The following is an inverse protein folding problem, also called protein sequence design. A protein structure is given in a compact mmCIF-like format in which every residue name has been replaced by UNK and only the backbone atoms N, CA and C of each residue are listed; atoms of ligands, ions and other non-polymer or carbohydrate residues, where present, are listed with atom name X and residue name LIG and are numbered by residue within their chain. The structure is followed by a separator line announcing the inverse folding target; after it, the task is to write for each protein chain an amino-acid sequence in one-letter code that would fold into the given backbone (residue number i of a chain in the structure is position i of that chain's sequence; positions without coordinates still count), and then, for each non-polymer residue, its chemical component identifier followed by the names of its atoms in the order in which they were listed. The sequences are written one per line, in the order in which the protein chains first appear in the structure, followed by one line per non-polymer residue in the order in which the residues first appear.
data_IF_862882142003
#
_entry.id   IF_862882142003
#
_cell.length_a   1.000
_cell.length_b   1.000
_cell.length_c   1.000
_cell.angle_alpha   90.00
_cell.angle_beta   90.00
_cell.angle_gamma   90.00
#
_symmetry.space_group_name_H-M   'P 1'
#
loop_
_entity.id
_entity.type
_entity.pdbx_description
1 polymer ?
#
# COMPACT_ATOMS: atom_id res chain seq x y z
N UNK A 1 5.06 -1.14 -24.40
CA UNK A 1 3.44 -2.14 -24.06
C UNK A 1 3.29 -1.07 -23.28
N UNK A 2 1.41 -1.51 -23.07
CA UNK A 2 0.61 -0.53 -22.22
C UNK A 2 1.18 -1.43 -20.68
N UNK A 3 0.73 0.00 -19.48
CA UNK A 3 1.22 -0.61 -18.12
C UNK A 3 -0.38 -1.42 -17.93
N UNK A 4 0.42 -2.54 -17.08
CA UNK A 4 -1.06 -3.99 -17.46
C UNK A 4 -1.65 -3.65 -15.34
N UNK A 5 -2.25 -4.09 -15.01
CA UNK A 5 -3.32 -3.94 -13.60
C UNK A 5 -1.76 -4.91 -12.56
N UNK A 6 -1.13 -6.09 -13.12
CA UNK A 6 -0.42 -6.86 -12.63
C UNK A 6 0.81 -5.67 -12.16
N UNK A 7 1.40 -4.86 -12.89
CA UNK A 7 2.04 -4.05 -13.17
C UNK A 7 1.95 -2.98 -11.93
N UNK A 8 0.28 -2.42 -11.70
CA UNK A 8 -0.13 -1.66 -11.33
C UNK A 8 0.30 -1.97 -9.30
N UNK A 9 -0.65 -3.14 -9.35
CA UNK A 9 -0.89 -3.80 -8.72
C UNK A 9 0.88 -3.81 -7.16
N UNK A 10 1.76 -4.54 -8.34
CA UNK A 10 3.34 -4.45 -7.45
C UNK A 10 3.70 -3.35 -7.43
N UNK A 11 3.33 -2.03 -8.52
CA UNK A 11 3.96 -0.98 -7.81
C UNK A 11 3.34 -0.27 -6.60
N UNK A 12 2.21 -0.48 -7.02
CA UNK A 12 1.42 0.20 -5.34
C UNK A 12 1.02 -0.53 -4.08
N UNK A 13 1.17 -1.99 -4.17
CA UNK A 13 2.07 -2.70 -2.92
C UNK A 13 3.41 -2.71 -2.66
N UNK A 14 4.46 -2.05 -2.89
CA UNK A 14 5.72 -2.07 -2.58
C UNK A 14 6.11 -0.61 -2.67
N UNK A 15 4.75 0.47 -2.98
CA UNK A 15 5.29 1.54 -2.88
C UNK A 15 5.45 2.48 -1.56
N UNK A 16 6.62 2.71 -1.38
CA UNK A 16 6.84 3.30 -0.16
C UNK A 16 6.73 4.94 0.23
N UNK A 17 5.62 5.57 -1.04
CA UNK A 17 4.88 6.54 -1.22
C UNK A 17 5.59 8.02 -0.42
N UNK A 18 6.74 7.89 -0.38
CA UNK A 18 7.40 8.98 0.92
C UNK A 18 8.87 9.52 -0.47
N UNK A 19 8.74 10.45 -1.39
CA UNK A 19 9.41 11.42 -2.36
C UNK A 19 10.67 11.63 -1.32
N UNK A 20 10.57 12.20 -0.28
CA UNK A 20 12.28 12.73 0.54
C UNK A 20 12.27 11.73 1.13
N UNK A 21 11.86 10.11 1.16
CA UNK A 21 12.46 9.17 1.90
C UNK A 21 12.79 8.33 1.07
N UNK A 22 12.30 6.70 0.96
CA UNK A 22 13.11 5.78 0.14
C UNK A 22 12.03 5.92 -1.15
N UNK A 23 11.47 6.72 -1.81
CA UNK A 23 10.80 7.35 -2.97
C UNK A 23 9.71 6.72 -2.89
N UNK A 24 9.43 7.51 -4.26
CA UNK A 24 7.67 7.15 -4.56
C UNK A 24 7.22 6.57 -6.16
N UNK A 25 6.53 5.64 -6.65
CA UNK A 25 6.30 5.14 -7.71
C UNK A 25 5.35 6.20 -8.36
N UNK A 26 5.67 6.32 -9.28
CA UNK A 26 4.90 7.67 -10.24
C UNK A 26 4.78 6.84 -11.51
N UNK A 27 3.41 7.35 -11.74
CA UNK A 27 3.43 7.02 -13.70
C UNK A 27 3.14 8.29 -14.18
N UNK A 28 4.16 7.86 -15.45
CA UNK A 28 4.30 8.82 -16.17
C UNK A 28 3.43 8.51 -17.76
N UNK A 29 2.51 9.89 -17.94
CA UNK A 29 1.44 9.69 -18.90
C UNK A 29 2.09 9.59 -20.26
N UNK A 30 3.45 10.96 -20.82
CA UNK A 30 4.00 11.16 -21.52
C UNK A 30 4.43 9.66 -22.31
N UNK A 31 5.62 9.27 -21.21
CA UNK A 31 6.33 8.02 -21.76
C UNK A 31 4.81 6.74 -21.16
N UNK A 32 4.01 6.42 -21.33
CA UNK A 32 3.59 5.71 -20.61
C UNK A 32 3.46 4.53 -19.79
N UNK A 33 4.77 4.75 -18.73
CA UNK A 33 5.14 4.01 -17.72
C UNK A 33 5.58 4.29 -16.49
N UNK A 34 5.34 3.24 -15.62
CA UNK A 34 5.36 3.28 -14.17
C UNK A 34 7.71 3.32 -13.87
N UNK A 35 8.02 4.41 -13.26
CA UNK A 35 9.59 4.89 -12.53
C UNK A 35 9.58 5.13 -10.91
N UNK A 36 10.41 5.01 -10.56
CA UNK A 36 10.69 4.94 -8.95
C UNK A 36 11.21 6.34 -9.42
N UNK A 37 11.01 7.30 -8.09
CA UNK A 37 12.34 8.11 -8.09
C UNK A 37 11.98 8.56 -6.48
N UNK A 38 12.95 9.38 -6.20
CA UNK A 38 13.24 9.90 -4.59
C UNK A 38 14.13 11.31 -4.78
N UNK A 39 14.38 12.31 -3.81
CA UNK A 39 14.68 13.23 -4.13
C UNK A 39 16.23 13.15 -3.81
N UNK A 40 16.70 11.91 -3.32
CA UNK A 40 18.14 11.48 -3.28
C UNK A 40 18.65 10.39 -4.45
N UNK A 41 17.66 9.95 -5.04
CA UNK A 41 18.15 9.21 -6.74
C UNK A 41 16.81 9.78 -7.53
N UNK A 42 16.90 11.24 -8.21
CA UNK A 42 16.14 12.14 -8.97
C UNK A 42 15.87 11.39 -10.07
N UNK A 43 14.82 11.23 -10.67
CA UNK A 43 14.76 10.39 -12.10
C UNK A 43 14.45 11.65 -12.95
N UNK A 44 15.44 12.70 -13.11
CA UNK A 44 14.78 14.17 -14.51
C UNK A 44 15.08 14.14 -15.79
N UNK A 45 14.52 12.12 -16.40
CA UNK A 45 13.77 12.12 -17.92
C UNK A 45 12.68 12.52 -17.92
N UNK A 46 11.87 12.38 -16.45
CA UNK A 46 10.55 12.69 -16.31
C UNK A 46 10.36 14.31 -16.17
N UNK A 47 11.35 15.10 -15.96
CA UNK A 47 10.76 16.53 -15.31
C UNK A 47 9.84 17.30 -15.79
N UNK A 48 9.96 17.29 -16.99
CA UNK A 48 9.24 18.03 -18.35
C UNK A 48 8.07 17.06 -18.70
N UNK A 49 7.93 15.66 -18.14
CA UNK A 49 6.76 15.06 -18.66
C UNK A 49 5.01 15.29 -17.87
N UNK A 50 3.84 14.84 -18.49
CA UNK A 50 2.91 14.83 -17.22
C UNK A 50 2.98 13.50 -16.14
N UNK A 51 3.03 13.90 -15.27
CA UNK A 51 3.35 12.35 -14.22
C UNK A 51 2.46 12.47 -13.22
N UNK A 52 1.81 11.56 -12.39
CA UNK A 52 1.51 11.66 -10.77
C UNK A 52 1.87 10.10 -10.10
N UNK A 53 1.73 10.53 -8.84
CA UNK A 53 2.07 9.94 -7.63
C UNK A 53 1.23 8.43 -8.09
N UNK A 54 1.93 7.63 -7.93
CA UNK A 54 0.91 6.19 -7.46
C UNK A 54 0.45 6.25 -6.07
N UNK A 55 -0.64 5.50 -5.87
CA UNK A 55 -1.26 5.38 -4.73
C UNK A 55 -0.14 4.21 -3.79
N UNK A 56 0.01 4.42 -2.46
CA UNK A 56 0.87 3.44 -1.46
C UNK A 56 -0.23 2.72 -1.16
N UNK A 57 -0.39 1.22 -0.71
CA UNK A 57 -1.23 0.22 0.02
C UNK A 57 -0.91 0.73 1.65
N UNK A 58 0.94 1.18 1.76
CA UNK A 58 1.08 1.62 3.20
C UNK A 58 2.02 2.56 2.82
N UNK A 59 1.63 3.41 3.14
CA UNK A 59 2.82 4.63 3.09
C UNK A 59 3.97 4.77 4.07
N UNK A 60 5.33 4.77 3.78
CA UNK A 60 6.03 4.76 4.61
C UNK A 60 5.82 5.74 5.95
N UNK A 61 5.96 5.22 7.60
CA UNK A 61 5.95 6.06 8.16
C UNK A 61 4.26 6.41 9.01
N UNK A 62 3.23 5.74 7.82
CA UNK A 62 1.73 5.62 7.88
C UNK A 62 0.91 5.20 8.77
N UNK A 63 1.61 3.80 9.04
CA UNK A 63 0.75 2.84 10.09
C UNK A 63 -0.52 2.88 9.80
N UNK A 64 -1.05 2.68 8.23
CA UNK A 64 -2.24 2.56 7.79
C UNK A 64 -2.74 1.26 7.31
N UNK A 65 -1.66 0.35 7.70
CA UNK A 65 -1.87 -1.59 7.38
C UNK A 65 -2.07 -1.77 9.42
N UNK A 66 -1.38 -1.21 9.48
CA UNK A 66 -1.20 -1.66 10.95
C UNK A 66 -2.26 -1.56 11.91
N UNK A 67 -2.99 0.08 11.68
CA UNK A 67 -4.02 0.45 12.51
C UNK A 67 -5.37 0.05 11.75
N UNK A 68 -5.23 -0.62 10.83
CA UNK A 68 -6.48 -1.38 9.90
C UNK A 68 -6.02 -3.08 10.40
N UNK A 69 -4.80 -3.57 10.78
CA UNK A 69 -4.95 -4.60 11.13
C UNK A 69 -5.71 -4.70 12.64
N UNK A 70 -5.06 -3.76 13.77
CA UNK A 70 -5.27 -3.48 15.17
C UNK A 70 -7.02 -3.72 14.89
N UNK A 71 -7.92 -3.09 14.10
CA UNK A 71 -8.89 -2.69 14.28
C UNK A 71 -9.67 -4.02 13.40
N UNK A 72 -8.59 -4.94 12.57
CA UNK A 72 -9.37 -6.05 12.06
C UNK A 72 -9.00 -7.35 13.62
N UNK A 73 -8.39 -7.50 13.96
CA UNK A 73 -8.03 -8.25 15.21
C UNK A 73 -9.33 -8.22 16.56
N UNK A 74 -9.82 -7.01 16.34
CA UNK A 74 -10.99 -7.14 17.67
C UNK A 74 -12.68 -7.41 17.24
N UNK A 75 -12.50 -8.16 16.38
CA UNK A 75 -13.56 -9.27 15.82
C UNK A 75 -13.17 -10.63 16.72
N UNK A 76 -12.27 -11.02 16.46
CA UNK A 76 -11.46 -12.07 17.30
C UNK A 76 -11.96 -12.32 18.88
N UNK A 77 -11.36 -13.50 19.59
CA UNK A 77 -11.74 -12.99 20.99
C UNK A 77 -10.90 -12.68 22.16
N UNK A 78 -10.89 -11.89 23.13
CA UNK A 78 -10.10 -11.05 23.83
C UNK A 78 -8.68 -12.33 24.01
N UNK A 79 -8.59 -13.66 24.24
CA UNK A 79 -7.34 -14.15 24.40
C UNK A 79 -6.60 -14.08 23.16
N UNK A 80 -7.18 -14.15 21.68
CA UNK A 80 -6.48 -14.44 20.43
C UNK A 80 -5.88 -12.87 20.60
N UNK A 81 -6.83 -11.59 20.63
CA UNK A 81 -6.66 -10.23 20.17
C UNK A 81 -5.04 -9.89 21.51
N UNK A 82 -4.99 -10.39 22.70
CA UNK A 82 -3.88 -10.18 23.67
C UNK A 82 -2.66 -11.30 23.29
N UNK A 83 -2.78 -11.99 22.40
CA UNK A 83 -1.94 -12.96 22.29
C UNK A 83 -1.25 -12.21 20.60
N UNK A 84 -1.77 -12.00 19.97
CA UNK A 84 -1.38 -10.82 18.73
C UNK A 84 -0.59 -9.54 19.09
N UNK A 85 -1.23 -9.20 20.11
CA UNK A 85 -0.71 -7.22 20.86
C UNK A 85 0.45 -7.90 21.20
N UNK A 86 0.70 -8.73 22.23
CA UNK A 86 1.73 -9.37 22.58
C UNK A 86 3.09 -10.24 21.81
N UNK A 87 2.54 -10.61 21.18
CA UNK A 87 3.54 -10.89 19.66
C UNK A 87 4.33 -9.39 18.82
N UNK A 88 3.38 -8.52 18.71
CA UNK A 88 3.96 -8.06 18.07
C UNK A 88 4.27 -6.32 18.94
N UNK A 89 4.01 -6.62 20.27
CA UNK A 89 5.02 -5.70 21.23
C UNK A 89 6.68 -6.23 20.94
N UNK A 90 6.52 -7.76 21.18
CA UNK A 90 8.06 -8.29 20.89
C UNK A 90 8.75 -8.47 19.83
N UNK A 91 8.41 -8.63 18.82
CA UNK A 91 8.18 -9.07 17.01
C UNK A 91 8.09 -7.98 16.14
N UNK A 92 7.80 -6.82 16.40
CA UNK A 92 6.77 -5.78 15.38
C UNK A 92 5.33 -6.07 14.91
N UNK A 93 4.78 -5.33 14.36
CA UNK A 93 3.40 -5.18 13.84
C UNK A 93 3.85 -5.77 12.68
N UNK A 94 4.18 -5.73 11.90
CA UNK A 94 4.76 -6.15 10.55
C UNK A 94 4.32 -7.88 10.39
N UNK A 95 5.37 -8.23 11.05
CA UNK A 95 5.47 -9.93 11.76
C UNK A 95 4.12 -10.39 12.18
N UNK A 96 3.71 -9.62 13.33
CA UNK A 96 2.07 -10.06 13.37
C UNK A 96 1.22 -10.35 12.32
N UNK A 97 1.68 -9.16 11.03
CA UNK A 97 0.29 -9.68 10.29
C UNK A 97 0.85 -10.84 9.35
N UNK A 98 1.66 -11.42 9.09
CA UNK A 98 2.35 -12.64 8.53
C UNK A 98 1.78 -14.10 8.90
N UNK A 99 2.17 -14.50 8.26
CA UNK A 99 1.78 -16.10 8.42
C UNK A 99 2.58 -17.08 9.51
N UNK A 100 2.00 -17.80 10.27
CA UNK A 100 2.97 -18.56 11.40
C UNK A 100 4.01 -19.73 10.64
N UNK A 101 3.61 -20.23 9.57
CA UNK A 101 4.87 -20.93 8.94
C UNK A 101 6.11 -19.92 8.27
N UNK A 102 5.78 -18.82 8.14
CA UNK A 102 6.50 -18.01 7.83
C UNK A 102 7.09 -17.04 8.95
N UNK A 103 6.83 -17.55 10.66
CA UNK A 103 7.55 -16.86 11.80
C UNK A 103 6.56 -15.55 11.87
N UNK A 104 5.75 -15.61 11.62
CA UNK A 104 4.63 -14.60 11.61
C UNK A 104 3.17 -15.30 12.95
N UNK A 105 2.28 -14.28 13.02
CA UNK A 105 1.76 -14.59 14.15
C UNK A 105 0.04 -15.79 13.82
N UNK A 106 -0.03 -14.94 12.48
CA UNK A 106 -1.37 -15.61 11.98
C UNK A 106 -1.84 -17.26 12.13
N UNK A 107 -2.59 -17.73 12.31
CA UNK A 107 -2.88 -19.32 11.93
C UNK A 107 -3.48 -19.09 10.14
N UNK A 108 -3.33 -19.94 9.18
CA UNK A 108 -3.63 -20.25 7.86
C UNK A 108 -5.35 -19.78 7.89
N UNK A 109 -6.60 -19.54 8.50
CA UNK A 109 -7.75 -18.90 8.22
C UNK A 109 -7.80 -17.72 8.53
N UNK A 110 -7.14 -16.91 9.89
CA UNK A 110 -6.98 -15.77 9.99
C UNK A 110 -5.86 -14.62 9.28
N UNK A 111 -5.01 -15.35 8.15
CA UNK A 111 -3.75 -14.93 7.56
C UNK A 111 -4.71 -14.64 6.28
N UNK A 112 -5.48 -15.84 5.65
CA UNK A 112 -6.56 -15.76 4.37
C UNK A 112 -7.60 -14.53 4.67
N UNK A 113 -8.24 -14.56 5.42
CA UNK A 113 -9.23 -13.84 6.16
C UNK A 113 -8.48 -12.51 5.88
N UNK A 114 -7.47 -11.98 6.37
CA UNK A 114 -6.58 -10.86 6.72
C UNK A 114 -5.96 -10.07 5.29
N UNK A 115 -5.68 -11.15 4.36
CA UNK A 115 -5.05 -11.25 2.94
C UNK A 115 -6.01 -10.52 1.84
N UNK A 116 -7.19 -11.18 2.22
CA UNK A 116 -8.58 -10.92 1.67
C UNK A 116 -8.97 -9.43 1.40
N UNK A 117 -9.21 -8.67 2.82
CA UNK A 117 -8.93 -7.24 3.00
C UNK A 117 -7.82 -6.51 2.51
N UNK A 118 -6.40 -7.02 2.68
CA UNK A 118 -5.50 -6.14 2.63
C UNK A 118 -5.49 -6.64 0.62
N UNK A 119 -5.83 -7.22 -0.19
CA UNK A 119 -6.23 -7.63 -1.65
C UNK A 119 -7.63 -6.63 -2.22
N UNK A 120 -8.39 -6.65 -1.17
CA UNK A 120 -9.80 -5.61 -1.75
C UNK A 120 -8.89 -4.46 -1.85
N UNK A 121 -8.66 -3.58 -0.79
CA UNK A 121 -7.81 -2.01 -0.85
C UNK A 121 -7.11 -2.41 -1.84
N UNK A 122 -6.17 -3.01 -1.95
CA UNK A 122 -4.97 -3.01 -3.18
C UNK A 122 -5.93 -2.74 -4.41
N UNK A 123 -7.22 -3.51 -4.96
CA UNK A 123 -7.75 -3.49 -6.01
C UNK A 123 -8.63 -2.28 -6.21
N UNK A 124 -9.17 -1.37 -4.77
CA UNK A 124 -9.24 -0.57 -5.11
C UNK A 124 -8.49 1.09 -5.43
N UNK A 125 -7.11 0.86 -5.07
CA UNK A 125 -6.08 2.04 -5.05
C UNK A 125 -5.82 1.31 -6.43
N UNK A 126 -5.52 -0.12 -6.93
CA UNK A 126 -5.22 -0.07 -8.41
C UNK A 126 -6.56 0.54 -9.55
N UNK A 127 -7.78 0.46 -9.30
CA UNK A 127 -9.05 0.82 -9.48
C UNK A 127 -8.59 2.55 -9.84
N UNK A 128 -8.30 3.06 -8.99
CA UNK A 128 -7.75 4.69 -9.05
C UNK A 128 -7.17 4.93 -9.71
N UNK A 129 -5.86 4.20 -9.44
CA UNK A 129 -4.60 4.96 -10.78
C UNK A 129 -5.39 4.22 -12.06
N UNK A 130 -5.80 3.33 -12.28
CA UNK A 130 -6.65 2.90 -13.49
C UNK A 130 -7.04 4.16 -14.24
N UNK A 131 -8.23 4.78 -13.16
CA UNK A 131 -8.90 6.06 -13.29
C UNK A 131 -8.26 6.69 -13.63
N UNK A 132 -7.21 7.36 -12.93
CA UNK A 132 -6.44 8.75 -13.39
C UNK A 132 -5.45 8.80 -14.52
N UNK A 133 -5.05 7.04 -15.09
CA UNK A 133 -4.19 6.72 -16.31
C UNK A 133 -5.58 7.24 -17.23
N UNK A 134 -6.67 6.87 -17.30
CA UNK A 134 -7.52 6.52 -18.31
C UNK A 134 -8.48 8.13 -18.11
N UNK A 135 -8.31 8.83 -17.59
CA UNK A 135 -8.86 10.38 -17.13
C UNK A 135 -8.09 11.28 -16.60
N UNK A 136 -7.41 11.77 -17.53
CA UNK A 136 -6.22 13.00 -16.72
C UNK A 136 -7.38 13.86 -16.18
N UNK A 137 -8.15 14.05 -16.27
CA UNK A 137 -8.98 15.30 -15.67
C UNK A 137 -9.69 15.26 -14.15
N UNK A 138 -10.36 13.59 -13.99
CA UNK A 138 -10.57 13.33 -12.61
C UNK A 138 -9.41 13.15 -11.53
N UNK A 139 -10.03 14.75 -10.87
CA UNK A 139 -9.16 15.33 -10.08
C UNK A 139 -9.04 13.81 -8.83
N UNK A 140 -8.16 13.97 -7.57
CA UNK A 140 -7.93 12.93 -6.94
C UNK A 140 -9.04 13.31 -5.79
N UNK A 141 -9.49 12.36 -5.24
CA UNK A 141 -10.59 12.43 -4.01
C UNK A 141 -9.82 13.11 -3.22
N UNK A 142 -10.25 14.34 -3.05
CA UNK A 142 -9.92 15.06 -1.53
C UNK A 142 -9.87 14.23 -0.33
N UNK A 143 -8.73 14.43 0.11
CA UNK A 143 -8.64 13.34 1.50
C UNK A 143 -9.52 13.98 2.27
N UNK A 144 -10.11 12.80 2.76
CA UNK A 144 -11.24 12.90 4.25
C UNK A 144 -10.80 14.04 5.18
N UNK A 145 -10.92 15.27 5.25
CA UNK A 145 -10.79 15.86 6.31
C UNK A 145 -11.91 15.25 7.44
N UNK A 146 -11.60 14.73 8.36
CA UNK A 146 -12.93 13.91 9.38
C UNK A 146 -13.02 15.89 10.13
N UNK A 147 -14.27 15.74 9.93
CA UNK A 147 -15.28 16.22 11.08
C UNK A 147 -15.23 15.74 12.40
#
# INVERSE_FOLDING_TARGET
MPVTDRMLIGAIAGNPGVFDGAGEYRYCRTCGLIFMTSAKNHDATHDDHEWFALPSLNPDGSNVLMRAFQRFITRWSPERQDGLERFALKRGWDMAMELKYGGGALEDSEAAEWQEIVNARLEQLMKQARQQIDNPDAAPPAPMEGT
#
